data_IF_024445213788
#
_entry.id   IF_024445213788
#
_cell.length_a   1.000
_cell.length_b   1.000
_cell.length_c   1.000
_cell.angle_alpha   90.00
_cell.angle_beta   90.00
_cell.angle_gamma   90.00
#
_symmetry.space_group_name_H-M   'P 1'
#
loop_
_entity.id
_entity.type
_entity.pdbx_description
1 polymer ?
#
# COMPACT_ATOMS: atom_id res chain seq x y z
N UNK A 1 -50.20 4.82 -4.94
CA UNK A 1 -48.87 5.12 -4.53
C UNK A 1 -48.20 3.84 -4.00
N UNK A 2 -47.20 3.36 -5.01
CA UNK A 2 -46.46 1.46 -5.17
C UNK A 2 -45.96 1.80 -6.56
N UNK A 3 -45.21 2.57 -6.76
CA UNK A 3 -44.56 2.65 -8.02
C UNK A 3 -42.55 3.12 -7.69
N UNK A 4 -42.55 3.92 -7.01
CA UNK A 4 -40.78 4.41 -6.09
C UNK A 4 -40.17 2.95 -5.58
N UNK A 5 -41.14 2.46 -4.93
CA UNK A 5 -40.17 0.98 -4.26
C UNK A 5 -39.20 0.05 -5.00
N UNK A 6 -39.47 -0.13 -6.45
CA UNK A 6 -39.01 -1.23 -7.20
C UNK A 6 -37.86 -0.30 -7.95
N UNK A 7 -37.71 0.38 -8.66
CA UNK A 7 -36.97 1.60 -9.35
C UNK A 7 -35.44 1.67 -8.10
N UNK A 8 -35.75 2.29 -6.88
CA UNK A 8 -34.73 2.39 -5.84
C UNK A 8 -33.96 1.41 -5.78
N UNK A 9 -34.75 -0.26 -5.65
CA UNK A 9 -33.86 -1.23 -5.39
C UNK A 9 -33.18 -1.68 -6.59
N UNK A 10 -33.24 -0.95 -7.81
CA UNK A 10 -32.36 -1.36 -8.99
C UNK A 10 -31.41 -0.65 -9.24
N UNK A 11 -31.72 0.68 -9.47
CA UNK A 11 -31.27 1.68 -9.12
C UNK A 11 -30.95 2.85 -8.04
N UNK A 12 -29.79 2.50 -7.44
CA UNK A 12 -29.74 3.04 -6.61
C UNK A 12 -29.74 5.12 -6.43
N UNK A 13 -29.91 5.28 -5.36
CA UNK A 13 -29.82 6.89 -5.19
C UNK A 13 -28.63 7.97 -5.04
N UNK A 14 -27.96 8.91 -5.89
CA UNK A 14 -27.53 9.45 -5.92
C UNK A 14 -26.98 10.49 -4.39
N UNK A 15 -26.30 10.38 -3.62
CA UNK A 15 -25.71 10.81 -2.09
C UNK A 15 -26.13 12.46 -2.60
N UNK A 16 -25.31 13.45 -3.80
CA UNK A 16 -25.30 14.54 -3.84
C UNK A 16 -26.59 14.95 -4.26
N UNK A 17 -26.89 14.54 -5.25
CA UNK A 17 -28.01 15.29 -6.19
C UNK A 17 -29.44 14.60 -6.20
N UNK A 18 -29.54 13.64 -5.18
CA UNK A 18 -30.82 13.07 -4.95
C UNK A 18 -31.61 12.43 -5.87
N UNK A 19 -30.80 12.01 -7.17
CA UNK A 19 -31.83 11.39 -8.28
C UNK A 19 -31.35 10.36 -8.42
N UNK A 20 -32.28 9.47 -9.15
CA UNK A 20 -31.91 7.73 -9.17
C UNK A 20 -31.27 8.22 -10.81
N UNK A 21 -30.88 6.98 -10.77
CA UNK A 21 -29.67 6.78 -11.80
C UNK A 21 -29.10 5.41 -12.44
N UNK A 22 -29.13 5.62 -13.59
CA UNK A 22 -29.00 3.74 -14.32
C UNK A 22 -27.10 3.43 -14.25
N UNK A 23 -26.35 4.05 -13.54
CA UNK A 23 -25.19 3.93 -13.91
C UNK A 23 -24.97 4.58 -11.88
N UNK A 24 -25.10 4.25 -10.90
CA UNK A 24 -24.29 4.63 -9.47
C UNK A 24 -23.09 3.37 -9.24
N UNK A 25 -22.08 4.74 -8.89
CA UNK A 25 -20.85 4.56 -8.47
C UNK A 25 -20.20 4.80 -6.81
N UNK A 26 -19.64 3.70 -6.36
CA UNK A 26 -18.76 4.27 -5.26
C UNK A 26 -18.02 5.30 -5.54
N UNK A 27 -18.39 6.60 -5.25
CA UNK A 27 -17.29 7.64 -5.34
C UNK A 27 -15.46 7.67 -4.98
N UNK A 28 -14.88 7.46 -5.60
CA UNK A 28 -13.32 7.55 -5.36
C UNK A 28 -13.06 8.25 -4.27
N UNK A 29 -13.80 9.23 -3.73
CA UNK A 29 -13.32 10.50 -2.96
C UNK A 29 -14.12 10.45 -1.67
N UNK A 30 -15.28 9.48 -1.87
CA UNK A 30 -15.92 9.19 -0.23
C UNK A 30 -16.66 8.26 -0.21
N UNK A 31 -17.06 7.12 0.75
CA UNK A 31 -18.32 6.11 1.14
C UNK A 31 -19.48 6.72 0.00
N UNK A 32 -19.33 7.63 -0.36
CA UNK A 32 -20.40 7.88 -0.97
C UNK A 32 -21.55 7.35 -2.37
N UNK A 33 -22.20 6.81 -2.24
CA UNK A 33 -22.77 6.52 -3.66
C UNK A 33 -23.28 7.66 -4.57
N UNK A 34 -22.15 8.05 -5.83
CA UNK A 34 -22.40 9.11 -6.46
C UNK A 34 -23.34 8.85 -8.03
N UNK A 35 -24.08 9.47 -8.63
CA UNK A 35 -23.96 9.52 -10.34
C UNK A 35 -22.77 9.64 -10.95
N UNK A 36 -22.36 9.59 -12.29
CA UNK A 36 -21.15 10.04 -12.60
C UNK A 36 -21.68 11.64 -12.93
N UNK A 37 -22.34 12.28 -12.85
CA UNK A 37 -22.37 13.79 -12.67
C UNK A 37 -21.75 14.14 -11.39
N UNK A 38 -22.15 14.01 -11.11
CA UNK A 38 -21.68 14.43 -9.42
C UNK A 38 -20.20 14.00 -9.22
N UNK A 39 -19.80 12.76 -9.32
CA UNK A 39 -18.38 12.29 -9.38
C UNK A 39 -17.41 13.46 -9.79
N UNK A 40 -18.07 13.14 -11.47
CA UNK A 40 -17.51 13.81 -12.67
C UNK A 40 -17.15 15.47 -11.59
N UNK A 41 -18.06 16.42 -10.86
CA UNK A 41 -17.87 17.28 -10.29
C UNK A 41 -17.33 17.68 -9.27
N UNK A 42 -17.24 16.39 -8.71
CA UNK A 42 -16.54 16.31 -7.37
C UNK A 42 -15.14 16.09 -7.58
N UNK A 43 -14.46 15.38 -8.70
CA UNK A 43 -13.20 15.41 -9.13
C UNK A 43 -12.91 16.70 -9.73
N UNK A 44 -12.89 16.97 -10.51
CA UNK A 44 -13.28 18.56 -11.42
C UNK A 44 -12.82 19.46 -10.41
N UNK A 45 -13.82 19.76 -9.25
CA UNK A 45 -13.37 20.27 -8.24
C UNK A 45 -12.19 20.34 -7.50
N UNK A 46 -11.66 19.31 -7.61
CA UNK A 46 -10.89 18.53 -6.16
C UNK A 46 -9.25 18.32 -7.19
N UNK A 47 -9.22 18.35 -8.36
CA UNK A 47 -8.09 17.78 -9.08
C UNK A 47 -7.85 19.15 -10.22
N UNK A 48 -8.69 19.69 -10.51
CA UNK A 48 -9.12 20.62 -12.08
C UNK A 48 -9.10 19.90 -13.32
N UNK A 49 -8.79 20.23 -13.94
CA UNK A 49 -8.97 19.58 -15.41
C UNK A 49 -7.34 20.08 -16.03
N UNK A 50 -7.03 18.94 -17.13
CA UNK A 50 -5.90 18.50 -17.51
C UNK A 50 -5.36 20.05 -18.08
N UNK A 51 -4.11 20.37 -18.71
CA UNK A 51 -4.04 21.20 -19.01
C UNK A 51 -3.40 21.11 -21.20
N UNK A 52 -3.70 19.56 -20.74
CA UNK A 52 -3.05 19.32 -22.26
C UNK A 52 -4.57 18.44 -22.77
N UNK A 53 -5.06 17.42 -22.37
CA UNK A 53 -6.28 17.02 -23.07
C UNK A 53 -7.73 17.98 -22.50
N UNK A 54 -7.69 18.59 -21.53
CA UNK A 54 -8.83 19.57 -20.91
C UNK A 54 -9.89 18.47 -20.51
N UNK A 55 -9.86 17.14 -20.28
CA UNK A 55 -10.43 16.19 -19.34
C UNK A 55 -10.28 16.39 -18.17
N UNK A 56 -10.93 15.96 -17.20
CA UNK A 56 -10.83 15.76 -15.45
C UNK A 56 -9.57 14.76 -15.17
N UNK A 57 -8.69 15.76 -14.05
CA UNK A 57 -7.73 14.92 -13.46
C UNK A 57 -8.78 13.61 -12.75
N UNK A 58 -7.60 12.82 -12.63
CA UNK A 58 -7.97 11.22 -11.76
C UNK A 58 -7.37 11.52 -10.41
N UNK A 59 -6.23 12.54 -10.33
CA UNK A 59 -5.63 12.77 -9.06
C UNK A 59 -4.46 14.22 -9.10
N UNK A 60 -3.43 14.88 -7.82
CA UNK A 60 -3.09 15.84 -8.30
C UNK A 60 -1.82 15.31 -9.14
N UNK A 61 -2.01 16.64 -10.07
CA UNK A 61 -0.86 16.14 -11.23
C UNK A 61 -1.04 15.39 -11.60
N UNK A 62 -2.48 14.47 -11.77
CA UNK A 62 -2.01 13.24 -12.93
C UNK A 62 -3.63 13.34 -13.84
N UNK A 63 -3.15 13.06 -15.27
CA UNK A 63 -4.50 13.08 -15.94
C UNK A 63 -4.26 11.47 -16.52
N UNK A 64 -5.04 10.36 -15.92
CA UNK A 64 -5.09 9.61 -16.23
C UNK A 64 -5.06 8.86 -17.79
N UNK A 65 -5.69 9.69 -18.88
CA UNK A 65 -6.02 9.25 -20.18
C UNK A 65 -4.64 10.00 -21.00
N UNK A 66 -3.85 10.95 -20.76
CA UNK A 66 -3.00 11.27 -20.57
C UNK A 66 -1.54 10.60 -20.68
N UNK A 67 -1.20 10.37 -19.62
CA UNK A 67 -0.23 9.68 -19.02
C UNK A 67 -0.76 8.35 -19.73
N UNK A 68 -1.34 7.23 -19.31
CA UNK A 68 -1.71 6.42 -20.10
C UNK A 68 -1.19 5.52 -21.47
N UNK A 69 -1.64 7.19 -22.34
CA UNK A 69 -0.85 7.17 -23.61
C UNK A 69 0.67 7.22 -23.87
N UNK A 70 1.21 7.87 -22.70
CA UNK A 70 2.65 8.27 -22.87
C UNK A 70 3.38 6.76 -21.97
N UNK A 71 2.49 5.96 -21.64
CA UNK A 71 3.17 4.56 -20.95
C UNK A 71 3.19 4.00 -22.14
N UNK A 72 1.87 3.95 -22.80
CA UNK A 72 1.72 2.86 -24.56
C UNK A 72 2.81 3.40 -25.03
N UNK A 73 3.15 4.73 -25.46
CA UNK A 73 4.39 4.78 -26.13
C UNK A 73 5.86 4.48 -25.95
N UNK A 74 6.17 4.34 -24.36
CA UNK A 74 7.51 4.07 -23.98
C UNK A 74 7.47 2.34 -23.70
N UNK A 75 6.35 1.84 -23.91
CA UNK A 75 6.07 0.28 -24.16
C UNK A 75 7.76 -0.58 -24.37
N UNK A 76 7.74 -0.43 -25.51
CA UNK A 76 9.10 -0.54 -26.79
C UNK A 76 10.27 -0.22 -25.92
N UNK A 77 10.25 0.45 -24.86
CA UNK A 77 11.96 1.25 -24.56
C UNK A 77 11.91 0.73 -22.86
N UNK A 78 11.61 -0.48 -22.39
CA UNK A 78 11.88 -1.04 -21.70
C UNK A 78 11.35 -3.00 -21.61
N UNK A 79 12.39 -4.20 -21.13
CA UNK A 79 11.35 -5.32 -20.80
C UNK A 79 12.01 -5.70 -19.56
N UNK A 80 11.05 -6.69 -18.94
CA UNK A 80 12.09 -7.40 -17.51
C UNK A 80 12.65 -8.71 -18.33
N UNK A 81 12.09 -8.92 -19.89
CA UNK A 81 12.50 -10.08 -20.56
C UNK A 81 11.57 -11.12 -19.77
N UNK A 82 10.65 -10.84 -19.05
CA UNK A 82 9.52 -11.57 -19.03
C UNK A 82 7.81 -11.32 -19.16
N UNK A 83 6.92 -11.85 -20.69
CA UNK A 83 5.93 -10.78 -21.43
C UNK A 83 4.79 -10.70 -20.16
N UNK A 84 4.75 -11.80 -18.88
CA UNK A 84 3.87 -11.86 -17.96
C UNK A 84 4.04 -10.76 -16.48
N UNK A 85 5.28 -10.23 -16.42
CA UNK A 85 5.06 -9.03 -15.69
C UNK A 85 5.69 -8.07 -16.22
N UNK A 86 6.06 -8.23 -18.05
CA UNK A 86 5.83 -7.03 -18.41
C UNK A 86 4.23 -6.59 -19.06
N UNK A 87 3.27 -6.78 -19.09
CA UNK A 87 2.03 -7.08 -19.13
C UNK A 87 1.38 -6.45 -17.96
N UNK A 88 1.63 -7.91 -17.54
CA UNK A 88 1.37 -7.05 -15.50
C UNK A 88 1.30 -5.37 -15.13
N UNK A 89 2.45 -5.03 -15.37
CA UNK A 89 3.51 -3.83 -15.17
C UNK A 89 2.30 -2.75 -16.15
N UNK A 90 2.38 -3.62 -17.33
CA UNK A 90 1.72 -2.11 -18.28
C UNK A 90 0.49 -2.45 -18.00
N UNK A 91 -0.24 -3.15 -17.76
CA UNK A 91 -1.56 -2.69 -17.08
C UNK A 91 -2.05 -1.62 -15.91
N UNK A 92 -1.11 -2.28 -14.55
CA UNK A 92 -0.81 -0.59 -13.51
C UNK A 92 -0.95 0.30 -14.29
N UNK A 93 0.18 0.38 -15.00
CA UNK A 93 0.57 1.39 -15.50
C UNK A 93 -0.59 2.47 -16.26
N UNK A 94 -1.39 1.61 -17.11
CA UNK A 94 -2.46 1.96 -18.21
C UNK A 94 -3.50 2.78 -17.26
N UNK A 95 -3.80 1.62 -15.87
CA UNK A 95 -4.63 1.74 -15.52
C UNK A 95 -4.69 2.72 -13.91
N UNK A 96 -3.68 3.57 -13.64
CA UNK A 96 -3.02 4.34 -12.59
C UNK A 96 -3.93 5.23 -12.64
N UNK A 97 -4.51 5.57 -11.31
CA UNK A 97 -5.16 6.93 -10.99
C UNK A 97 -4.13 8.01 -10.68
N UNK A 98 -3.32 7.88 -9.84
CA UNK A 98 -2.38 9.02 -9.72
C UNK A 98 -0.80 7.76 -9.62
N UNK A 99 0.34 8.32 -9.25
CA UNK A 99 1.58 7.97 -9.18
C UNK A 99 1.63 6.56 -7.71
N UNK A 100 0.90 6.52 -7.09
CA UNK A 100 1.17 5.58 -6.10
C UNK A 100 0.59 4.00 -6.74
N UNK A 101 -0.43 3.92 -7.69
CA UNK A 101 -0.74 2.72 -8.30
C UNK A 101 -0.08 2.26 -9.49
N UNK A 102 0.98 3.20 -9.59
CA UNK A 102 2.11 3.37 -10.29
C UNK A 102 2.94 2.18 -9.84
N UNK A 103 3.49 0.62 -10.82
CA UNK A 103 4.52 -0.12 -10.77
C UNK A 103 5.56 0.25 -11.93
N UNK A 104 6.92 0.21 -11.49
CA UNK A 104 7.71 0.67 -13.04
C UNK A 104 8.58 -0.63 -12.47
N UNK A 105 8.95 -1.10 -14.00
CA UNK A 105 10.18 -2.42 -14.60
C UNK A 105 11.35 -1.29 -13.82
N UNK A 106 12.82 -1.84 -13.01
CA UNK A 106 13.19 -0.97 -12.50
C UNK A 106 14.46 -1.76 -12.53
N UNK A 107 15.71 -1.78 -13.85
CA UNK A 107 16.77 -2.63 -14.50
C UNK A 107 17.84 -2.28 -12.37
N UNK A 108 18.03 -3.41 -11.99
CA UNK A 108 18.85 -4.02 -11.28
C UNK A 108 19.87 -2.68 -11.10
N UNK A 109 20.65 -2.39 -11.84
CA UNK A 109 21.81 -1.18 -11.84
C UNK A 109 21.76 0.00 -11.71
N UNK A 110 20.61 0.44 -11.17
CA UNK A 110 19.80 1.43 -10.85
C UNK A 110 19.36 1.18 -9.54
N UNK A 111 20.19 0.13 -8.87
CA UNK A 111 20.38 0.49 -7.18
C UNK A 111 22.25 0.37 -6.98
N UNK A 112 22.23 1.01 -6.06
CA UNK A 112 23.47 0.79 -5.01
C UNK A 112 23.55 0.72 -4.04
N UNK A 113 25.15 0.59 -3.18
CA UNK A 113 24.75 -0.19 -1.57
C UNK A 113 24.20 -0.79 -1.34
N UNK A 114 23.53 -1.82 -1.92
CA UNK A 114 22.78 -2.85 -1.78
C UNK A 114 23.58 -3.26 -0.29
N UNK A 115 22.22 -3.57 0.53
CA UNK A 115 23.04 -4.30 2.05
C UNK A 115 21.70 -4.97 2.58
N UNK A 116 22.52 -6.20 3.07
CA UNK A 116 21.23 -6.69 3.53
C UNK A 116 20.34 -6.47 4.92
N UNK A 117 19.54 -7.28 5.31
CA UNK A 117 19.03 -5.99 6.75
C UNK A 117 18.56 -7.49 7.33
N UNK A 118 17.57 -8.50 6.45
CA UNK A 118 17.25 -9.23 7.79
C UNK A 118 16.34 -10.56 6.94
N UNK A 119 16.16 -11.65 7.18
CA UNK A 119 15.24 -12.47 6.57
C UNK A 119 14.05 -12.68 7.40
N UNK A 120 13.00 -12.96 6.76
CA UNK A 120 11.55 -13.05 7.32
C UNK A 120 11.11 -14.55 6.56
N UNK A 121 9.88 -15.00 7.45
CA UNK A 121 9.49 -16.03 6.31
C UNK A 121 8.47 -16.25 5.43
N UNK A 122 8.79 -15.03 4.90
CA UNK A 122 8.39 -14.33 3.14
C UNK A 122 9.35 -13.89 2.52
N UNK A 123 10.77 -14.28 2.95
CA UNK A 123 11.90 -13.61 2.00
C UNK A 123 12.91 -12.85 2.20
N UNK A 124 13.73 -12.73 1.75
CA UNK A 124 14.89 -11.52 2.20
C UNK A 124 14.89 -10.01 1.92
N UNK A 125 15.19 -9.33 2.48
CA UNK A 125 15.38 -8.30 2.51
C UNK A 125 16.53 -7.37 3.23
N UNK A 126 16.59 -6.49 1.87
CA UNK A 126 17.68 -5.43 1.49
C UNK A 126 17.43 -3.83 1.70
N UNK A 127 18.64 -3.17 2.05
CA UNK A 127 18.25 -2.22 1.76
C UNK A 127 18.90 -1.23 0.64
N UNK A 128 19.03 -0.41 -0.37
CA UNK A 128 19.72 0.25 -1.41
C UNK A 128 18.63 1.54 -1.63
N UNK A 129 20.18 2.11 -2.41
CA UNK A 129 19.53 3.61 -3.04
C UNK A 129 19.70 3.45 -4.19
N UNK A 130 18.42 4.13 -4.11
CA UNK A 130 17.66 4.07 -5.92
C UNK A 130 18.27 5.35 -6.13
N UNK A 131 18.74 5.59 -7.66
CA UNK A 131 19.39 6.89 -8.15
C UNK A 131 17.98 7.88 -8.57
N UNK A 132 17.58 6.95 -9.57
CA UNK A 132 16.25 7.80 -10.50
C UNK A 132 14.91 8.38 -9.08
N UNK A 133 14.70 7.13 -8.29
CA UNK A 133 13.61 7.62 -7.96
C UNK A 133 12.44 7.35 -8.64
N UNK A 134 11.38 7.58 -7.67
CA UNK A 134 10.07 6.95 -8.43
C UNK A 134 9.49 8.08 -9.31
N UNK A 135 8.35 8.08 -10.49
CA UNK A 135 7.60 8.56 -11.40
C UNK A 135 6.73 8.86 -10.02
N UNK A 136 6.94 10.56 -10.01
CA UNK A 136 5.82 11.51 -9.34
C UNK A 136 4.44 11.97 -10.53
N UNK A 137 4.48 12.93 -11.05
CA UNK A 137 4.15 13.20 -12.40
C UNK A 137 4.74 13.12 -13.43
N UNK A 138 4.09 14.05 -14.81
CA UNK A 138 4.70 14.29 -16.40
C UNK A 138 4.73 15.83 -15.91
N UNK A 139 5.66 16.56 -16.11
CA UNK A 139 6.34 18.00 -16.32
C UNK A 139 6.20 18.43 -18.05
N UNK A 140 5.01 18.53 -17.98
CA UNK A 140 4.61 19.54 -19.49
C UNK A 140 5.48 20.42 -19.90
N UNK A 141 6.19 21.59 -19.17
CA UNK A 141 6.84 22.19 -19.46
C UNK A 141 8.47 21.93 -20.13
N UNK A 142 8.56 20.88 -19.46
CA UNK A 142 10.10 19.69 -19.43
C UNK A 142 10.06 18.65 -20.66
N UNK A 143 8.61 18.43 -20.96
CA UNK A 143 8.51 16.66 -21.45
C UNK A 143 9.03 15.99 -20.96
N UNK A 144 9.02 15.77 -19.51
CA UNK A 144 9.15 14.46 -19.13
C UNK A 144 8.84 14.47 -18.10
N UNK A 145 9.09 12.37 -17.17
CA UNK A 145 7.98 12.35 -15.98
C UNK A 145 9.36 12.77 -14.81
N UNK A 146 8.78 13.70 -13.94
CA UNK A 146 9.32 14.32 -12.76
C UNK A 146 8.94 12.96 -11.60
N UNK A 147 10.95 12.71 -11.52
CA UNK A 147 10.95 11.90 -10.29
C UNK A 147 11.06 12.13 -9.07
N UNK A 148 10.57 11.74 -8.06
CA UNK A 148 11.19 12.34 -6.29
C UNK A 148 12.42 11.38 -6.46
N UNK A 149 13.25 12.25 -6.16
CA UNK A 149 14.45 11.43 -5.41
C UNK A 149 14.72 12.25 -4.24
N UNK A 150 14.57 12.88 -3.67
CA UNK A 150 15.05 13.90 -2.64
C UNK A 150 15.93 12.65 -1.62
N UNK A 151 17.06 13.53 -0.92
CA UNK A 151 17.82 12.39 -0.11
C UNK A 151 17.58 11.87 0.82
N UNK A 152 16.26 12.08 1.41
CA UNK A 152 15.85 11.37 2.65
C UNK A 152 14.81 10.08 1.96
N UNK A 153 14.81 9.96 0.60
CA UNK A 153 13.74 9.12 -0.17
C UNK A 153 14.40 8.51 -1.51
N UNK A 154 15.89 8.62 -1.41
CA UNK A 154 16.53 7.71 -2.45
C UNK A 154 16.77 6.39 -1.32
N UNK A 155 16.44 5.96 -0.28
CA UNK A 155 16.25 4.81 -0.08
C UNK A 155 15.47 3.89 -0.27
N UNK A 156 15.32 2.27 -0.90
CA UNK A 156 14.14 1.66 -1.04
C UNK A 156 14.67 0.32 -0.24
N UNK A 157 13.71 -0.27 0.50
CA UNK A 157 13.77 -1.57 0.32
C UNK A 157 13.42 -2.48 -0.60
N UNK A 158 14.33 -3.72 -1.05
CA UNK A 158 14.66 -5.15 -1.45
C UNK A 158 13.95 -6.06 -1.01
N UNK A 159 12.97 -6.38 -1.24
CA UNK A 159 11.98 -7.59 -0.91
C UNK A 159 12.33 -9.18 -1.84
N UNK A 160 12.85 -10.08 -2.29
CA UNK A 160 12.99 -10.81 -2.38
C UNK A 160 12.73 -12.31 -1.91
N UNK A 161 11.60 -12.83 -2.72
CA UNK A 161 10.70 -13.75 -2.01
C UNK A 161 11.10 -14.68 -2.04
N UNK A 162 11.21 -15.79 -1.37
CA UNK A 162 11.61 -17.21 -1.64
C UNK A 162 11.20 -17.90 -2.67
N UNK A 163 12.24 -18.43 -3.27
CA UNK A 163 12.37 -19.43 -5.03
C UNK A 163 11.59 -18.76 -5.69
N UNK A 164 11.66 -17.15 -5.96
CA UNK A 164 10.83 -16.13 -7.11
C UNK A 164 12.13 -16.55 -8.46
N UNK A 165 12.37 -17.34 -8.81
CA UNK A 165 13.14 -17.49 -9.92
C UNK A 165 12.38 -17.83 -10.96
N UNK A 166 11.06 -18.28 -10.12
CA UNK A 166 9.94 -18.38 -11.10
C UNK A 166 8.19 -17.72 -10.33
N UNK A 167 7.50 -16.57 -11.56
CA UNK A 167 6.62 -16.14 -10.83
C UNK A 167 5.88 -16.88 -10.28
N UNK A 168 6.05 -16.52 -9.10
CA UNK A 168 4.31 -17.49 -8.16
C UNK A 168 3.11 -16.46 -8.50
N UNK A 169 1.69 -16.92 -7.95
CA UNK A 169 0.62 -16.20 -7.67
C UNK A 169 0.49 -15.44 -6.55
N UNK A 170 1.40 -16.18 -5.40
CA UNK A 170 1.76 -15.37 -4.30
C UNK A 170 2.29 -14.08 -4.52
N UNK A 171 3.36 -13.92 -5.19
CA UNK A 171 4.06 -12.96 -5.45
C UNK A 171 3.01 -11.55 -6.04
N UNK A 172 2.37 -12.22 -6.84
CA UNK A 172 1.84 -11.00 -8.21
C UNK A 172 0.73 -10.71 -6.76
N UNK A 173 0.30 -11.65 -5.96
CA UNK A 173 -0.87 -11.43 -5.17
C UNK A 173 -0.98 -10.30 -4.55
N UNK A 174 1.25 -10.33 -3.37
CA UNK A 174 1.38 -9.38 -2.36
C UNK A 174 1.65 -8.17 -3.12
N UNK A 175 1.56 -7.90 -4.79
CA UNK A 175 1.85 -6.37 -5.63
C UNK A 175 0.68 -6.16 -5.45
N UNK A 176 -0.44 -6.55 -5.92
CA UNK A 176 -1.28 -6.68 -6.52
C UNK A 176 -2.32 -5.98 -5.42
N UNK A 177 -2.25 -6.83 -3.69
CA UNK A 177 -2.74 -6.29 -2.48
C UNK A 177 -2.02 -4.97 -2.23
N UNK A 178 -1.18 -4.27 -2.31
CA UNK A 178 -0.08 -3.35 -2.28
C UNK A 178 -0.82 -2.41 -3.07
N UNK A 179 -0.64 -2.28 -4.22
CA UNK A 179 -1.80 -1.23 -5.29
C UNK A 179 -3.43 -1.09 -4.76
N UNK A 180 -4.17 -2.24 -4.40
CA UNK A 180 -5.62 -1.82 -4.64
C UNK A 180 -6.00 -1.32 -3.33
N UNK A 181 -4.87 -1.22 -2.25
CA UNK A 181 -5.35 -0.44 -0.89
C UNK A 181 -4.73 0.93 -1.08
N UNK A 182 -4.30 1.34 -1.81
CA UNK A 182 -4.21 2.74 -2.19
C UNK A 182 -5.14 3.67 -2.38
N UNK A 183 -5.35 4.31 -1.63
CA UNK A 183 -6.88 5.65 -1.99
C UNK A 183 -6.05 6.55 -1.63
N UNK A 184 -6.39 7.65 -2.77
CA UNK A 184 -6.44 9.27 -2.72
C UNK A 184 -6.29 9.91 -1.50
N UNK A 185 -7.23 9.29 -0.19
CA UNK A 185 -8.12 9.58 1.24
C UNK A 185 -7.23 10.36 1.91
N UNK A 186 -5.82 9.39 2.20
CA UNK A 186 -5.43 10.17 3.19
C UNK A 186 -3.69 9.30 3.20
N UNK A 187 -3.11 9.83 4.35
CA UNK A 187 -1.61 9.49 4.39
C UNK A 187 -1.09 8.29 3.92
N UNK A 188 -0.14 8.25 3.85
CA UNK A 188 0.84 6.47 3.58
C UNK A 188 0.89 5.75 5.16
N UNK A 189 0.03 4.92 5.26
CA UNK A 189 -0.40 3.45 6.09
C UNK A 189 -0.09 2.63 6.02
N UNK A 190 0.19 2.37 4.18
CA UNK A 190 0.88 1.20 3.71
C UNK A 190 1.86 1.54 3.02
N UNK A 191 3.30 0.51 3.70
CA UNK A 191 4.08 0.62 2.30
C UNK A 191 3.80 0.89 1.23
N UNK A 192 4.81 1.78 0.11
CA UNK A 192 4.52 1.45 -0.94
C UNK A 192 5.02 0.82 -2.04
N UNK A 193 4.77 -0.14 -3.10
CA UNK A 193 5.17 -0.38 -3.84
C UNK A 193 5.80 0.20 -4.82
N UNK A 194 7.16 0.52 -5.10
CA UNK A 194 7.13 1.11 -6.31
C UNK A 194 7.29 0.54 -7.48
N UNK A 195 7.66 -0.82 -7.72
CA UNK A 195 7.92 -1.46 -8.77
C UNK A 195 8.35 -3.24 -8.78
N UNK A 196 8.69 -3.43 -9.40
CA UNK A 196 9.93 -5.04 -9.59
C UNK A 196 11.03 -4.73 -10.57
N UNK A 197 11.74 -5.38 -9.73
CA UNK A 197 13.16 -5.63 -10.05
C UNK A 197 13.50 -7.50 -10.21
N UNK A 198 15.10 -7.69 -11.01
CA UNK A 198 15.41 -8.62 -11.17
C UNK A 198 16.66 -8.85 -10.27
N UNK A 199 17.15 -9.81 -9.79
CA UNK A 199 18.23 -9.84 -9.26
C UNK A 199 19.08 -10.65 -10.56
N UNK A 200 20.35 -9.61 -10.92
CA UNK A 200 21.01 -10.26 -12.25
C UNK A 200 21.46 -11.92 -11.89
N UNK A 201 22.20 -11.76 -10.59
CA UNK A 201 22.72 -13.09 -10.20
C UNK A 201 21.91 -14.08 -9.97
N UNK A 202 20.98 -14.03 -8.47
CA UNK A 202 19.86 -15.07 -8.66
C UNK A 202 19.12 -15.49 -9.29
N UNK A 203 18.86 -14.29 -10.36
CA UNK A 203 17.32 -13.89 -10.98
C UNK A 203 16.02 -14.14 -10.07
N UNK A 204 15.95 -14.01 -8.95
CA UNK A 204 15.03 -13.45 -8.03
C UNK A 204 14.34 -12.82 -8.54
N UNK A 205 13.17 -12.72 -8.71
CA UNK A 205 12.44 -11.45 -8.79
C UNK A 205 11.97 -10.67 -7.18
N UNK A 206 12.32 -9.40 -7.35
CA UNK A 206 12.19 -8.41 -6.14
C UNK A 206 11.40 -7.23 -6.18
N UNK A 207 10.71 -7.35 -5.38
CA UNK A 207 9.77 -6.11 -4.88
C UNK A 207 10.18 -4.81 -4.63
N UNK A 208 10.52 -3.55 -4.69
CA UNK A 208 10.70 -2.63 -4.50
C UNK A 208 10.17 -1.72 -3.72
N UNK A 209 10.74 -1.48 -2.72
CA UNK A 209 9.26 -0.85 -1.36
C UNK A 209 10.00 0.34 -0.51
N UNK A 210 9.09 1.34 0.11
CA UNK A 210 9.29 2.16 0.18
C UNK A 210 10.45 1.64 1.77
N UNK A 211 11.36 2.59 1.67
CA UNK A 211 12.07 2.01 2.97
C UNK A 211 11.58 3.00 4.24
N UNK A 212 11.20 1.70 5.69
CA UNK A 212 11.13 2.64 7.05
C UNK A 212 12.58 2.49 7.71
N UNK A 213 13.16 3.72 7.76
CA UNK A 213 14.37 3.71 8.57
C UNK A 213 14.35 3.78 9.76
N UNK A 214 13.32 3.17 10.65
CA UNK A 214 12.98 2.81 12.37
C UNK A 214 12.99 1.64 12.15
N UNK A 215 13.25 0.27 10.83
CA UNK A 215 12.58 -0.68 11.11
C UNK A 215 10.75 -0.94 11.31
N UNK A 216 10.80 -2.26 12.13
CA UNK A 216 9.25 -2.89 12.82
C UNK A 216 9.51 -1.81 13.88
N UNK A 217 8.11 -2.03 14.31
CA UNK A 217 7.35 -1.33 15.56
C UNK A 217 8.10 -2.33 16.53
N UNK A 218 7.88 -3.45 16.31
CA UNK A 218 8.49 -4.50 17.28
C UNK A 218 9.92 -3.82 18.22
N UNK A 219 10.78 -3.83 16.76
CA UNK A 219 12.52 -3.27 17.30
C UNK A 219 12.57 -1.97 17.50
N UNK A 220 11.82 -0.79 17.36
CA UNK A 220 11.26 0.41 17.90
C UNK A 220 11.11 0.64 18.93
N UNK A 221 9.82 -0.37 19.19
CA UNK A 221 9.79 -0.23 21.06
C UNK A 221 10.96 -0.93 21.87
N UNK A 222 10.84 -1.93 21.22
CA UNK A 222 12.61 -2.80 22.27
C UNK A 222 13.52 -2.12 22.54
N UNK A 223 14.04 -1.00 21.22
CA UNK A 223 15.20 0.06 21.50
C UNK A 223 14.76 1.49 22.14
N UNK A 224 13.47 1.74 22.03
CA UNK A 224 13.34 2.85 22.86
C UNK A 224 13.01 2.68 24.47
N UNK A 225 12.37 1.37 24.88
CA UNK A 225 12.38 1.22 26.03
C UNK A 225 13.64 0.73 26.58
N UNK A 226 14.54 0.19 25.96
CA UNK A 226 15.87 0.15 26.49
C UNK A 226 16.65 1.43 26.48
N UNK A 227 16.60 2.41 25.99
CA UNK A 227 16.97 4.00 25.83
C UNK A 227 15.97 4.65 27.39
N UNK A 228 15.01 3.97 27.54
CA UNK A 228 14.22 4.98 28.60
C UNK A 228 14.81 3.92 29.98
N UNK A 229 14.76 2.66 29.94
CA UNK A 229 15.27 2.10 30.94
C UNK A 229 17.02 2.17 31.49
N UNK A 230 18.03 2.98 30.20
CA UNK A 230 19.03 3.46 30.87
C UNK A 230 19.06 4.41 31.46
N UNK A 231 18.43 5.00 30.81
CA UNK A 231 18.22 7.16 31.42
C UNK A 231 17.73 7.17 32.88
N UNK A 232 16.88 6.08 32.68
CA UNK A 232 16.29 5.84 34.48
C UNK A 232 17.55 5.08 35.56
N UNK A 233 17.86 4.18 34.96
CA UNK A 233 18.99 3.94 35.50
C UNK A 233 20.24 4.68 35.76
N UNK A 234 20.50 5.70 35.46
CA UNK A 234 21.33 6.95 35.50
C UNK A 234 21.22 7.62 36.38
N UNK A 235 19.57 8.22 36.65
CA UNK A 235 19.20 9.33 37.20
C UNK A 235 18.22 8.53 38.03
N UNK A 236 18.76 8.68 39.40
CA UNK A 236 18.13 7.35 40.42
C UNK A 236 16.83 8.78 41.33
N UNK A 237 16.37 9.60 40.96
CA UNK A 237 15.88 10.57 40.84
C UNK A 237 14.61 11.50 39.95
N UNK A 238 13.80 10.54 40.00
CA UNK A 238 12.12 12.15 39.07
C UNK A 238 11.19 11.15 39.51
N UNK A 239 11.10 12.20 40.72
CA UNK A 239 9.36 12.48 40.90
C UNK A 239 9.25 13.32 40.06
N UNK A 240 7.94 13.49 39.01
CA UNK A 240 7.90 14.45 38.18
C UNK A 240 7.90 13.95 36.64
N UNK A 241 7.22 13.35 35.91
CA UNK A 241 7.42 13.44 34.49
C UNK A 241 6.40 12.99 33.65
N UNK A 242 5.19 13.77 34.26
CA UNK A 242 3.46 13.41 33.37
C UNK A 242 3.60 13.57 32.15
N UNK A 243 4.38 14.80 31.84
CA UNK A 243 4.76 15.51 30.14
C UNK A 243 5.58 14.42 29.70
N UNK A 244 6.71 13.60 29.60
CA UNK A 244 7.29 12.63 29.35
C UNK A 244 5.88 11.61 28.58
N UNK A 245 5.67 11.04 29.92
CA UNK A 245 4.77 9.88 30.10
C UNK A 245 3.04 10.66 28.66
N UNK A 246 2.90 11.65 29.21
CA UNK A 246 1.94 12.41 28.24
C UNK A 246 2.41 12.11 26.60
N UNK A 247 3.34 12.57 26.61
CA UNK A 247 4.33 12.38 25.08
C UNK A 247 4.06 11.32 24.36
N UNK A 248 4.91 10.34 25.19
CA UNK A 248 4.91 8.98 25.36
C UNK A 248 3.70 8.40 24.71
N UNK A 249 2.35 8.36 25.37
CA UNK A 249 1.14 8.18 24.85
C UNK A 249 0.60 8.92 23.93
N UNK A 250 0.83 10.18 23.47
CA UNK A 250 0.64 10.63 22.29
C UNK A 250 0.90 9.97 20.91
N UNK A 251 2.40 9.65 21.29
CA UNK A 251 3.14 8.86 20.21
C UNK A 251 2.48 7.11 19.81
N UNK A 252 2.28 6.36 20.93
CA UNK A 252 1.21 5.48 20.98
C UNK A 252 0.18 5.74 20.25
N UNK A 253 -0.74 6.60 20.75
CA UNK A 253 -2.09 6.65 20.05
C UNK A 253 -1.78 7.39 19.01
N UNK A 254 -1.21 8.21 18.50
CA UNK A 254 -0.62 8.20 16.65
C UNK A 254 -0.14 7.02 15.88
N UNK A 255 0.78 5.84 16.62
CA UNK A 255 0.76 4.90 15.99
C UNK A 255 -0.67 3.94 15.57
N UNK A 256 -1.09 4.09 16.69
CA UNK A 256 -2.79 2.93 16.72
C UNK A 256 -4.14 3.67 15.88
N UNK A 257 -4.02 5.13 16.01
CA UNK A 257 -4.24 6.02 14.78
C UNK A 257 -4.09 5.00 13.57
N UNK A 258 -2.93 5.04 13.01
CA UNK A 258 -2.07 5.12 11.65
C UNK A 258 -2.57 3.76 11.29
N UNK A 259 -2.17 2.53 12.25
CA UNK A 259 -2.43 1.19 12.11
C UNK A 259 -4.27 0.72 11.72
N UNK A 260 -5.06 1.58 12.62
CA UNK A 260 -6.27 1.43 12.69
C UNK A 260 -6.73 2.10 11.07
N UNK A 261 -6.67 3.51 10.44
CA UNK A 261 -6.31 3.60 9.29
C UNK A 261 -6.05 3.05 8.10
N UNK A 262 -4.73 2.47 8.25
CA UNK A 262 -4.17 1.21 7.42
C UNK A 262 -5.38 -0.12 7.29
N UNK A 263 -5.32 -0.57 8.27
CA UNK A 263 -6.45 -1.64 8.04
C UNK A 263 -7.67 -1.68 8.01
N UNK A 264 -8.43 -0.49 7.92
CA UNK A 264 -9.58 -0.03 7.66
C UNK A 264 -9.39 0.20 6.14
N UNK A 265 -8.22 0.54 5.73
CA UNK A 265 -8.47 0.69 4.31
C UNK A 265 -7.71 -0.61 3.17
N UNK A 266 -6.96 -1.61 4.13
CA UNK A 266 -7.46 -3.21 3.56
C UNK A 266 -8.90 -4.05 3.55
N UNK A 267 -9.46 -3.96 4.86
CA UNK A 267 -11.07 -4.36 5.23
C UNK A 267 -12.00 -3.21 3.77
N UNK A 268 -12.22 -1.98 3.60
CA UNK A 268 -12.30 -1.38 2.53
C UNK A 268 -12.52 -2.05 1.30
N UNK A 269 -11.66 -2.73 1.42
CA UNK A 269 -11.02 -3.12 -0.08
C UNK A 269 -11.14 -4.83 -0.18
N UNK A 270 -12.42 -4.94 0.63
CA UNK A 270 -12.54 -6.58 0.90
C UNK A 270 -11.41 -7.77 0.96
N UNK A 271 -10.13 -7.05 1.63
CA UNK A 271 -9.08 -8.02 1.93
C UNK A 271 -9.28 -8.16 3.38
N UNK A 272 -8.34 -9.21 3.86
CA UNK A 272 -8.07 -9.85 5.06
C UNK A 272 -6.49 -9.63 5.35
N UNK A 273 -5.72 -8.91 5.93
CA UNK A 273 -4.52 -9.05 6.09
C UNK A 273 -3.76 -10.42 6.62
N UNK A 274 -4.66 -11.07 7.60
CA UNK A 274 -4.59 -12.35 8.46
C UNK A 274 -2.50 -12.47 8.72
N UNK A 275 -1.87 -11.90 9.13
CA UNK A 275 -1.19 -11.80 9.72
C UNK A 275 -0.35 -10.27 9.94
N UNK A 276 -1.66 -9.68 10.91
CA UNK A 276 -1.54 -8.20 11.53
C UNK A 276 -0.65 -8.70 12.94
N UNK A 277 0.85 -7.86 13.01
CA UNK A 277 1.61 -8.02 14.26
C UNK A 277 2.44 -6.60 14.21
N UNK A 278 3.01 -6.72 15.51
CA UNK A 278 3.87 -5.59 15.74
C UNK A 278 5.64 -5.53 14.85
N UNK A 279 5.84 -6.97 13.86
CA UNK A 279 6.49 -6.63 12.87
C UNK A 279 6.23 -6.49 11.87
N UNK A 280 4.95 -6.61 11.16
CA UNK A 280 4.56 -6.50 10.21
C UNK A 280 4.04 -4.72 10.29
N UNK A 281 4.29 -4.05 11.37
CA UNK A 281 4.28 -2.89 11.16
C UNK A 281 5.81 -1.75 11.01
N UNK A 282 6.00 -1.06 10.38
CA UNK A 282 7.11 -0.73 9.90
C UNK A 282 6.85 1.17 10.28
N UNK A 283 7.89 1.66 10.58
CA UNK A 283 8.34 2.93 11.12
C UNK A 283 9.08 4.21 10.39
N UNK A 284 8.76 5.16 10.31
CA UNK A 284 9.57 5.91 9.31
C UNK A 284 9.02 7.44 9.97
N UNK A 285 9.96 8.37 10.55
CA UNK A 285 10.10 9.64 11.24
C UNK A 285 8.68 9.38 12.20
N UNK A 286 7.72 9.78 12.27
CA UNK A 286 6.49 10.14 12.98
C UNK A 286 5.06 9.28 12.45
N UNK A 287 5.80 8.36 11.39
CA UNK A 287 4.71 7.63 10.53
C UNK A 287 5.24 5.72 11.22
N UNK A 288 3.74 4.84 11.37
CA UNK A 288 3.95 4.01 11.53
C UNK A 288 2.98 3.53 10.20
N UNK A 289 3.34 2.14 9.75
CA UNK A 289 2.73 1.82 8.28
C UNK A 289 2.69 0.29 8.34
N UNK A 290 1.44 -0.22 7.72
CA UNK A 290 1.27 -1.74 7.89
C UNK A 290 2.37 -2.14 6.41
N UNK A 291 3.11 -3.07 6.52
CA UNK A 291 3.76 -3.61 5.27
C UNK A 291 2.70 -5.35 5.03
N UNK A 292 3.69 -5.99 4.62
CA UNK A 292 3.81 -7.74 4.16
C UNK A 292 2.30 -8.18 3.64
N UNK A 293 2.15 -7.83 2.67
CA UNK A 293 0.65 -7.64 2.20
C UNK A 293 0.71 -9.42 1.41
N UNK A 294 1.56 -10.04 1.63
CA UNK A 294 1.64 -11.27 0.99
C UNK A 294 0.71 -12.35 1.09
N UNK A 295 0.02 -12.40 2.78
CA UNK A 295 -0.96 -12.80 3.16
C UNK A 295 -2.73 -12.50 2.85
N UNK A 296 -2.20 -11.55 2.14
CA UNK A 296 -3.63 -10.51 1.98
C UNK A 296 -4.55 -11.46 1.13
N UNK A 297 -5.28 -11.59 1.70
CA UNK A 297 -6.89 -12.67 0.72
C UNK A 297 -8.03 -11.89 0.85
N UNK A 298 -8.74 -11.85 -0.40
CA UNK A 298 -10.30 -11.38 0.02
C UNK A 298 -11.28 -12.19 0.97
N UNK A 299 -12.05 -11.11 1.36
CA UNK A 299 -13.37 -11.78 2.75
C UNK A 299 -14.01 -13.46 2.05
N UNK A 300 -13.97 -13.81 1.06
CA UNK A 300 -14.98 -15.03 0.33
C UNK A 300 -14.06 -15.54 -0.73
N UNK A 301 -12.77 -15.87 -0.25
CA UNK A 301 -11.78 -16.40 -0.06
C UNK A 301 -11.73 -17.56 0.44
N UNK A 302 -11.90 -19.49 -0.32
CA UNK A 302 -11.91 -20.28 0.51
C UNK A 302 -10.58 -20.57 0.24
N UNK A 303 -9.89 -21.27 0.99
CA UNK A 303 -8.82 -22.16 0.48
C UNK A 303 -9.14 -23.73 0.14
N UNK A 304 -8.68 -23.43 -0.66
CA UNK A 304 -8.64 -24.43 -1.78
C UNK A 304 -8.54 -26.10 -0.79
N UNK A 305 -9.12 -27.17 -0.75
CA UNK A 305 -8.73 -28.33 0.03
C UNK A 305 -7.80 -28.91 -0.10
N UNK A 306 -6.56 -28.92 -1.39
CA UNK A 306 -6.04 -29.01 -1.27
C UNK A 306 -4.46 -28.62 -1.39
N UNK A 307 -4.94 -27.02 -1.07
CA UNK A 307 -4.16 -26.17 0.05
C UNK A 307 -3.63 -26.60 1.28
N UNK A 308 -2.94 -27.39 1.98
CA UNK A 308 -3.01 -27.72 3.71
C UNK A 308 -3.64 -26.95 4.39
N UNK A 309 -4.49 -26.72 5.19
CA UNK A 309 -5.39 -25.84 5.81
C UNK A 309 -4.17 -25.22 6.59
N UNK A 310 -3.39 -24.55 6.80
CA UNK A 310 -2.33 -24.05 7.68
C UNK A 310 -2.72 -22.70 8.17
N UNK A 311 -2.85 -22.72 9.33
CA UNK A 311 -2.91 -21.91 9.89
C UNK A 311 -1.62 -20.59 9.98
N UNK A 312 -1.89 -19.52 9.43
CA UNK A 312 -1.04 -18.65 9.29
C UNK A 312 -1.00 -16.92 9.96
N UNK A 313 0.13 -17.18 10.36
CA UNK A 313 0.34 -15.72 11.66
C UNK A 313 1.45 -16.11 12.49
N UNK A 314 1.51 -15.21 13.43
CA UNK A 314 2.24 -15.34 14.85
C UNK A 314 1.25 -15.49 15.58
N UNK A 315 1.94 -16.66 16.36
CA UNK A 315 0.95 -17.24 18.03
C UNK A 315 -0.17 -16.07 18.79
N UNK A 316 0.53 -15.23 19.15
CA UNK A 316 0.03 -13.79 19.65
C UNK A 316 -0.87 -13.40 19.50
N UNK A 317 -0.72 -13.59 18.41
CA UNK A 317 -1.78 -12.74 17.96
C UNK A 317 -3.10 -12.96 17.13
N UNK A 318 -3.00 -14.39 17.16
CA UNK A 318 -4.17 -15.50 16.11
C UNK A 318 -5.40 -15.36 17.22
N UNK A 319 -6.63 -14.92 16.12
CA UNK A 319 -7.40 -14.99 17.04
C UNK A 319 -8.62 -16.27 17.60
N UNK A 320 -8.72 -16.68 18.91
CA UNK A 320 -9.17 -17.89 18.79
C UNK A 320 -9.86 -18.76 17.96
N UNK A 321 -10.85 -18.44 16.94
CA UNK A 321 -11.71 -18.83 15.66
C UNK A 321 -10.57 -19.47 14.65
N UNK A 322 -9.64 -18.91 14.89
CA UNK A 322 -8.58 -19.00 13.64
C UNK A 322 -7.78 -20.56 14.14
N UNK A 323 -7.53 -20.62 15.69
CA UNK A 323 -7.11 -21.89 16.00
C UNK A 323 -7.78 -22.77 16.40
N UNK A 324 -9.08 -22.63 15.98
CA UNK A 324 -9.99 -24.05 15.90
C UNK A 324 -10.50 -24.27 14.50
N UNK A 325 -9.46 -23.97 13.89
CA UNK A 325 -9.79 -24.02 12.02
C UNK A 325 -11.03 -23.09 11.59
N UNK A 326 -11.54 -22.66 11.68
CA UNK A 326 -12.32 -21.41 11.14
C UNK A 326 -11.56 -20.04 10.20
N UNK A 327 -12.58 -20.17 9.27
CA UNK A 327 -11.84 -19.15 8.62
C UNK A 327 -11.11 -17.52 8.91
N UNK A 328 -10.25 -17.11 8.11
CA UNK A 328 -10.70 -15.71 8.40
C UNK A 328 -11.06 -14.40 7.96
N UNK A 329 -11.44 -13.60 9.12
CA UNK A 329 -12.52 -13.24 9.15
C UNK A 329 -11.93 -11.32 9.50
N UNK A 330 -12.73 -10.33 8.40
CA UNK A 330 -11.98 -8.82 9.32
C UNK A 330 -11.62 -8.68 10.62
N UNK A 331 -13.14 -9.58 11.26
CA UNK A 331 -12.98 -9.39 13.26
C UNK A 331 -11.55 -10.36 13.53
N UNK A 332 -10.67 -11.22 12.68
CA UNK A 332 -9.57 -11.98 13.07
C UNK A 332 -8.62 -11.07 12.91
N UNK A 333 -8.61 -9.80 12.46
CA UNK A 333 -7.39 -9.18 11.57
C UNK A 333 -8.23 -8.15 13.12
N UNK A 334 -9.14 -7.70 13.75
CA UNK A 334 -9.66 -7.06 14.69
C UNK A 334 -9.10 -6.97 15.60
N UNK A 335 -8.77 -8.63 15.97
CA UNK A 335 -8.02 -9.28 17.52
C UNK A 335 -6.62 -9.44 17.19
N UNK A 336 -5.93 -8.97 16.24
CA UNK A 336 -4.96 -8.50 15.92
C UNK A 336 -3.98 -7.72 16.22
N UNK A 337 -5.03 -6.46 16.14
CA UNK A 337 -4.77 -5.13 16.20
C UNK A 337 -4.75 -4.75 17.96
#
# INVERSE_FOLDING_TARGET
MEQSSIEEQKYGKCMECKKLGKLMRTSILGPSILCQICDSNLKAQKFGRCIECKQENTGHNWCQTCNSKRFQNDFNNWTSGNDDIDKFIQNTQLSAWDSYQLLEWIPYDKFSKVKYIAKGGFGQIYKATWKDGYIFHWDVSKNQWKRFSEKSNKFVALKSLNKSQKITYEFINEITSHIKVFSFKSLDQIIRCYGISQDPDTKEYIMVMQYANKGSLRNYLNEKNKKIYNEYKKNKYYETNLDLNLQIWGYKVGILRNISIGLRRIHDKGLIHRDLHSGNIVCNKDLSRITDMGLCRPVNYKELETMENSVYGVLPYLAPEILRGQDYTEASDIYSF
#
